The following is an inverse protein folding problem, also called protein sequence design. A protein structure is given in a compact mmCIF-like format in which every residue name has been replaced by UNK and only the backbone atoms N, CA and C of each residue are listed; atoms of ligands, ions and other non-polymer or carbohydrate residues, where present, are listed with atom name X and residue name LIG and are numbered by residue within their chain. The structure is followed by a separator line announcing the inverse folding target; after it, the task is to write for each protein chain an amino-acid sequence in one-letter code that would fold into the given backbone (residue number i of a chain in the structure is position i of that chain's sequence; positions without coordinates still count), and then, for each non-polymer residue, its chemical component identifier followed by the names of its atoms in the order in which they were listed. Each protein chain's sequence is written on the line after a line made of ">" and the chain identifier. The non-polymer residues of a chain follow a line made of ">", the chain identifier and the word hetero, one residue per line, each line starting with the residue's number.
data_IF_654210772628
#
_entry.id   IF_654210772628
#
_cell.length_a   1.000
_cell.length_b   1.000
_cell.length_c   1.000
_cell.angle_alpha   90.00
_cell.angle_beta   90.00
_cell.angle_gamma   90.00
#
_symmetry.space_group_name_H-M   'P 1'
#
loop_
_entity.id
_entity.type
_entity.pdbx_description
1 polymer ?
#
# COMPACT_ATOMS: atom_id res chain seq x y z
N UNK A 1 -43.26 29.07 -28.27
CA UNK A 1 -42.89 27.70 -27.93
C UNK A 1 -41.48 27.59 -27.89
N UNK A 2 -41.09 27.72 -26.65
CA UNK A 2 -39.99 27.34 -26.35
C UNK A 2 -39.42 25.79 -25.66
N UNK A 3 -39.10 24.96 -26.34
CA UNK A 3 -38.76 23.69 -25.94
C UNK A 3 -36.69 23.93 -25.38
N UNK A 4 -36.81 24.07 -24.15
CA UNK A 4 -35.44 23.96 -23.81
C UNK A 4 -34.84 22.42 -23.95
N UNK A 5 -34.04 22.42 -24.04
CA UNK A 5 -32.90 20.87 -24.25
C UNK A 5 -33.05 20.38 -23.37
N UNK A 6 -33.50 19.08 -23.00
CA UNK A 6 -33.54 18.44 -21.88
C UNK A 6 -31.57 17.75 -22.34
N UNK A 7 -30.93 17.97 -22.47
CA UNK A 7 -29.16 17.90 -22.21
C UNK A 7 -28.57 18.65 -20.90
N UNK A 8 -29.59 19.82 -20.32
CA UNK A 8 -28.93 20.26 -19.06
C UNK A 8 -28.53 19.80 -17.33
N UNK A 9 -29.99 18.47 -17.88
CA UNK A 9 -30.22 17.68 -16.12
C UNK A 9 -28.96 16.72 -15.95
N UNK A 10 -28.58 16.29 -16.61
CA UNK A 10 -27.46 15.23 -16.54
C UNK A 10 -26.48 15.20 -15.74
N UNK A 11 -26.10 16.50 -15.53
CA UNK A 11 -24.59 16.96 -15.16
C UNK A 11 -24.74 17.45 -13.70
N UNK A 12 -25.25 16.73 -13.22
CA UNK A 12 -25.46 16.73 -11.52
C UNK A 12 -25.64 15.29 -10.63
N UNK A 13 -24.57 15.11 -10.29
CA UNK A 13 -24.68 14.27 -9.39
C UNK A 13 -23.50 13.06 -9.28
N UNK A 14 -22.21 13.29 -10.81
CA UNK A 14 -21.13 11.80 -11.12
C UNK A 14 -20.30 12.80 -10.18
N UNK A 15 -20.05 13.27 -8.81
CA UNK A 15 -19.06 13.23 -8.18
C UNK A 15 -18.38 11.77 -8.36
N UNK A 16 -17.64 11.85 -9.04
CA UNK A 16 -16.10 10.78 -9.87
C UNK A 16 -15.16 10.75 -8.32
N UNK A 17 -15.86 9.57 -7.42
CA UNK A 17 -15.12 9.34 -6.03
C UNK A 17 -14.09 9.01 -6.20
N UNK A 18 -13.22 10.11 -6.12
CA UNK A 18 -11.97 10.01 -6.32
C UNK A 18 -11.24 8.03 -5.63
N UNK A 19 -10.80 7.78 -6.54
CA UNK A 19 -10.48 6.52 -6.36
C UNK A 19 -9.43 6.51 -5.51
N UNK A 20 -9.19 5.46 -4.35
CA UNK A 20 -8.61 5.22 -3.13
C UNK A 20 -7.08 4.79 -3.57
N UNK A 21 -5.95 4.85 -3.62
CA UNK A 21 -4.53 4.57 -4.24
C UNK A 21 -4.12 3.93 -2.77
N UNK A 22 -3.84 2.33 -2.48
CA UNK A 22 -3.06 1.48 -1.70
C UNK A 22 -1.70 1.61 -1.85
N UNK A 23 -0.73 1.86 -1.30
CA UNK A 23 0.84 1.53 -1.57
C UNK A 23 0.87 0.25 -0.63
N UNK A 24 1.66 -0.66 -1.15
CA UNK A 24 1.68 -2.12 -0.50
C UNK A 24 3.09 -2.50 -0.39
N UNK A 25 3.61 -2.20 0.78
CA UNK A 25 5.39 -2.39 0.60
C UNK A 25 4.99 -4.45 1.34
N UNK A 26 5.79 -4.86 0.21
CA UNK A 26 5.98 -6.29 0.13
C UNK A 26 7.29 -7.22 0.23
N UNK A 27 7.09 -8.80 0.62
CA UNK A 27 8.89 -9.43 -0.09
C UNK A 27 8.68 -9.51 -1.02
N UNK A 28 10.12 -9.37 -1.74
CA UNK A 28 10.25 -9.36 -2.86
C UNK A 28 10.63 -10.97 -3.24
N UNK A 29 11.10 -11.85 -2.04
CA UNK A 29 11.69 -13.38 -2.03
C UNK A 29 10.68 -14.06 -3.07
N UNK A 30 10.74 -15.12 -3.79
CA UNK A 30 9.75 -16.02 -4.32
C UNK A 30 9.39 -17.52 -3.43
N UNK A 31 10.56 -17.27 -2.28
CA UNK A 31 10.71 -19.01 -1.39
C UNK A 31 9.77 -18.58 -0.32
N UNK A 32 8.19 -18.50 -0.05
CA UNK A 32 7.43 -18.11 1.24
C UNK A 32 6.26 -19.24 1.45
N UNK A 33 5.75 -19.01 2.16
CA UNK A 33 4.63 -20.28 2.99
C UNK A 33 3.93 -19.32 2.17
N UNK A 34 2.79 -20.50 1.70
CA UNK A 34 1.52 -20.36 1.15
C UNK A 34 0.31 -19.37 1.98
N UNK A 35 0.50 -19.44 3.40
CA UNK A 35 -0.40 -18.47 4.05
C UNK A 35 -0.34 -16.92 3.72
N UNK A 36 1.10 -16.67 3.52
CA UNK A 36 1.50 -15.43 3.59
C UNK A 36 1.09 -14.95 1.39
N UNK A 37 1.43 -15.87 1.01
CA UNK A 37 1.17 -15.73 -0.83
C UNK A 37 -0.84 -15.11 -0.82
N UNK A 38 -1.17 -16.53 -0.18
CA UNK A 38 -2.78 -15.89 -0.13
C UNK A 38 -3.32 -15.06 0.29
N UNK A 39 -2.84 -14.78 1.80
CA UNK A 39 -2.96 -13.09 2.39
C UNK A 39 -2.61 -11.86 1.14
N UNK A 40 -1.32 -12.12 0.21
CA UNK A 40 -1.26 -11.29 -0.77
C UNK A 40 -2.08 -11.04 -2.16
N UNK A 41 -2.08 -12.11 -1.72
CA UNK A 41 -3.23 -12.32 -3.20
C UNK A 41 -4.60 -11.84 -3.21
N UNK A 42 -5.15 -12.46 -1.54
CA UNK A 42 -6.70 -11.83 -1.06
C UNK A 42 -6.61 -10.29 -1.18
N UNK A 43 -5.56 -9.62 -0.32
CA UNK A 43 -5.12 -8.08 -0.58
C UNK A 43 -5.46 -7.40 -2.11
N UNK A 44 -5.00 -8.20 -3.04
CA UNK A 44 -4.61 -7.35 -4.06
C UNK A 44 -6.41 -8.15 -4.97
N UNK A 45 -6.88 -9.01 -5.04
CA UNK A 45 -8.14 -9.12 -5.31
C UNK A 45 -9.18 -7.97 -4.47
N UNK A 46 -9.14 -7.69 -3.11
CA UNK A 46 -9.56 -7.13 -2.62
C UNK A 46 -9.69 -5.24 -2.89
N UNK A 47 -8.37 -4.94 -3.37
CA UNK A 47 -8.28 -3.41 -3.75
C UNK A 47 -8.90 -3.84 -5.02
N UNK A 48 -8.64 -4.71 -5.98
CA UNK A 48 -9.21 -4.08 -6.80
C UNK A 48 -10.78 -4.32 -7.52
N UNK A 49 -11.58 -5.44 -6.04
CA UNK A 49 -13.03 -5.49 -5.87
C UNK A 49 -13.68 -4.17 -5.33
N UNK A 50 -12.69 -3.24 -4.77
CA UNK A 50 -13.23 -2.09 -4.29
C UNK A 50 -13.13 -0.83 -5.37
N UNK A 51 -12.44 -0.98 -6.48
CA UNK A 51 -12.41 -0.06 -7.76
C UNK A 51 -11.21 0.81 -7.00
N UNK A 52 -10.14 0.71 -6.39
CA UNK A 52 -8.92 1.13 -5.97
C UNK A 52 -7.53 0.57 -6.67
N UNK A 53 -6.51 1.22 -6.67
CA UNK A 53 -5.42 1.26 -7.48
C UNK A 53 -4.50 1.05 -6.63
N UNK A 54 -3.88 -0.34 -6.76
CA UNK A 54 -2.73 -0.85 -6.41
C UNK A 54 -1.09 -0.28 -6.58
N UNK A 55 -0.20 0.33 -5.45
CA UNK A 55 0.98 1.09 -5.68
C UNK A 55 1.90 0.08 -4.98
N UNK A 56 3.08 -0.30 -5.40
CA UNK A 56 4.11 -0.83 -5.30
C UNK A 56 5.37 -0.55 -5.92
N UNK A 57 6.52 -1.42 -5.37
CA UNK A 57 8.00 -0.90 -5.88
C UNK A 57 8.31 -2.00 -7.21
N UNK A 58 7.17 -2.27 -8.04
CA UNK A 58 7.19 -3.07 -9.69
C UNK A 58 7.67 -4.12 -9.39
N UNK A 59 7.89 -4.71 -8.24
CA UNK A 59 8.48 -6.71 -8.33
C UNK A 59 7.91 -7.44 -8.61
N UNK A 60 8.39 -8.37 -9.47
CA UNK A 60 7.70 -9.47 -10.01
C UNK A 60 7.26 -10.85 -9.18
N UNK A 61 8.08 -10.58 -8.02
CA UNK A 61 8.54 -11.88 -7.16
C UNK A 61 7.73 -11.63 -5.68
N UNK A 62 7.54 -12.19 -5.42
CA UNK A 62 6.84 -12.90 -3.80
C UNK A 62 5.60 -11.76 -3.65
N UNK A 63 5.64 -11.46 -1.92
CA UNK A 63 4.20 -11.35 -1.79
C UNK A 63 3.87 -10.04 -2.62
N UNK A 64 4.74 -8.99 -2.76
CA UNK A 64 4.73 -7.95 -4.20
C UNK A 64 4.36 -8.61 -5.72
N UNK A 65 5.21 -9.36 -6.34
CA UNK A 65 4.25 -10.11 -7.47
C UNK A 65 2.87 -10.43 -7.42
N UNK A 66 2.88 -11.02 -6.06
CA UNK A 66 1.57 -12.06 -5.76
C UNK A 66 0.10 -10.95 -5.52
N UNK A 67 0.47 -9.98 -4.90
CA UNK A 67 -0.73 -8.97 -4.53
C UNK A 67 -0.99 -8.04 -6.09
N UNK A 68 0.24 -8.10 -6.96
CA UNK A 68 -0.17 -7.32 -8.13
C UNK A 68 -1.01 -8.30 -9.06
N UNK A 69 0.41 -9.61 -9.12
CA UNK A 69 -1.40 -10.13 -10.42
C UNK A 69 -2.78 -10.54 -9.88
N UNK A 70 -2.65 -11.09 -8.67
CA UNK A 70 -4.16 -11.07 -7.97
C UNK A 70 -4.99 -9.98 -8.13
N UNK A 71 -4.89 -8.51 -8.29
CA UNK A 71 -5.41 -7.28 -8.48
C UNK A 71 -5.83 -6.82 -9.56
N UNK A 72 -4.47 -7.03 -10.93
CA UNK A 72 -4.84 -7.83 -12.18
C UNK A 72 -5.62 -8.58 -13.31
N UNK A 73 -5.61 -9.62 -12.17
CA UNK A 73 -6.20 -10.60 -12.54
C UNK A 73 -7.57 -10.29 -12.53
N UNK A 74 -7.83 -9.82 -11.12
CA UNK A 74 -9.66 -9.53 -11.31
C UNK A 74 -9.56 -8.11 -11.75
N UNK A 75 -9.12 -7.90 -12.15
CA UNK A 75 -9.47 -6.32 -13.52
C UNK A 75 -9.23 -5.01 -12.78
N UNK A 76 -8.51 -5.18 -11.38
CA UNK A 76 -8.02 -4.12 -10.93
C UNK A 76 -6.86 -3.16 -11.69
N UNK A 77 -6.51 -2.00 -11.14
CA UNK A 77 -5.36 -0.92 -11.66
C UNK A 77 -4.58 -1.45 -10.85
N UNK A 78 -3.52 -1.54 -10.89
CA UNK A 78 -1.82 -1.30 -10.39
C UNK A 78 -0.97 -0.33 -11.08
N UNK A 79 0.33 0.36 -10.07
CA UNK A 79 1.61 0.84 -11.11
C UNK A 79 1.97 0.73 -10.12
N UNK A 80 3.39 0.37 -10.91
CA UNK A 80 4.34 0.07 -10.14
C UNK A 80 5.77 1.42 -10.00
N UNK A 81 6.69 1.78 -8.94
CA UNK A 81 7.19 2.66 -8.79
C UNK A 81 8.71 1.84 -8.98
N UNK A 82 9.42 2.84 -9.90
CA UNK A 82 11.02 1.43 -10.16
C UNK A 82 11.85 2.84 -9.93
N UNK A 83 12.97 2.60 -9.54
CA UNK A 83 14.50 3.59 -10.53
C UNK A 83 15.04 2.44 -11.55
N UNK A 84 15.18 3.75 -12.80
CA UNK A 84 15.69 3.24 -14.07
C UNK A 84 16.82 1.74 -13.66
N UNK A 85 17.76 1.93 -12.66
CA UNK A 85 18.34 1.05 -12.20
C UNK A 85 17.90 -0.46 -12.42
N UNK A 86 16.70 -0.34 -11.40
CA UNK A 86 16.20 -1.37 -11.27
C UNK A 86 15.50 -2.32 -12.39
N UNK A 87 15.17 -0.88 -13.47
CA UNK A 87 14.39 -1.97 -14.54
C UNK A 87 15.26 -1.94 -15.51
N UNK A 88 17.05 -1.45 -15.69
CA UNK A 88 18.28 -2.56 -16.25
C UNK A 88 18.37 -3.35 -15.85
N UNK A 89 18.29 -4.08 -14.93
CA UNK A 89 18.14 -5.38 -14.41
C UNK A 89 17.17 -6.59 -14.56
N UNK A 90 15.78 -5.70 -15.29
CA UNK A 90 15.18 -6.32 -15.70
C UNK A 90 14.23 -6.64 -14.53
N UNK A 91 14.63 -6.30 -13.09
CA UNK A 91 13.63 -6.67 -12.23
C UNK A 91 11.78 -6.19 -12.22
N UNK A 92 11.98 -5.71 -12.76
CA UNK A 92 10.05 -5.23 -13.19
C UNK A 92 9.09 -5.87 -13.59
N UNK A 93 8.27 -5.79 -12.61
CA UNK A 93 6.84 -6.58 -13.28
C UNK A 93 6.47 -6.46 -14.66
N UNK A 94 6.12 -7.69 -15.42
CA UNK A 94 5.64 -7.45 -17.16
C UNK A 94 4.65 -6.71 -17.01
N UNK A 95 3.51 -6.94 -16.97
CA UNK A 95 2.25 -6.24 -16.85
C UNK A 95 1.93 -4.80 -16.30
N UNK A 96 2.55 -4.80 -15.23
CA UNK A 96 2.06 -3.53 -14.39
C UNK A 96 2.50 -2.08 -15.23
N UNK A 97 2.23 -1.13 -15.57
CA UNK A 97 2.23 0.23 -15.96
C UNK A 97 3.52 0.73 -14.62
N UNK A 98 4.41 1.29 -15.26
CA UNK A 98 5.48 2.05 -14.54
C UNK A 98 5.69 3.13 -14.23
N UNK A 99 5.90 3.85 -13.17
CA UNK A 99 6.47 5.14 -12.87
C UNK A 99 7.90 5.14 -12.74
N UNK A 100 9.00 5.52 -13.56
CA UNK A 100 10.32 4.96 -13.59
C UNK A 100 10.84 6.33 -12.51
N UNK A 101 11.38 6.23 -11.55
CA UNK A 101 12.22 7.50 -10.90
C UNK A 101 14.00 7.67 -11.24
N UNK A 102 14.28 8.63 -10.77
CA UNK A 102 15.85 8.41 -11.02
C UNK A 102 16.55 8.01 -9.79
N UNK A 103 16.28 7.48 -8.81
CA UNK A 103 16.88 6.82 -7.74
C UNK A 103 16.05 6.68 -6.49
N UNK A 104 16.44 6.11 -5.59
CA UNK A 104 15.73 5.40 -4.09
C UNK A 104 15.17 6.06 -3.59
N UNK A 105 15.43 7.50 -3.70
CA UNK A 105 14.89 8.43 -2.65
C UNK A 105 13.49 9.30 -3.41
N UNK A 106 13.43 9.26 -4.55
CA UNK A 106 12.53 9.75 -5.64
C UNK A 106 11.68 8.79 -5.72
N UNK A 107 11.98 7.50 -5.38
CA UNK A 107 11.06 6.03 -5.49
C UNK A 107 9.78 6.19 -4.08
N UNK A 108 10.86 5.99 -3.08
CA UNK A 108 9.90 6.25 -1.85
C UNK A 108 9.17 7.27 -1.82
N UNK A 109 9.55 8.81 -1.89
CA UNK A 109 8.65 9.51 -2.07
C UNK A 109 7.67 9.86 -2.89
N UNK A 110 7.13 8.94 -4.04
CA UNK A 110 6.33 8.74 -4.60
C UNK A 110 5.55 7.50 -4.45
N UNK A 111 6.30 6.76 -3.49
CA UNK A 111 5.61 5.36 -3.18
C UNK A 111 4.36 6.00 -1.89
N UNK A 112 5.22 7.06 -1.34
CA UNK A 112 4.54 7.46 -0.12
C UNK A 112 3.28 8.76 -0.52
N UNK A 113 3.97 9.15 -1.15
CA UNK A 113 2.92 10.85 -1.93
C UNK A 113 1.56 10.45 -2.37
N UNK A 114 1.90 9.42 -3.74
CA UNK A 114 0.72 9.23 -4.45
C UNK A 114 -0.65 8.29 -3.83
N UNK A 115 0.00 7.51 -2.79
CA UNK A 115 -0.70 6.88 -1.78
C UNK A 115 -1.86 7.45 -1.35
N UNK A 116 -3.28 7.32 -0.83
CA UNK A 116 -4.27 7.20 0.04
C UNK A 116 -4.08 6.66 1.53
N UNK A 117 -3.78 5.74 1.78
CA UNK A 117 -2.82 4.84 2.62
C UNK A 117 -1.97 3.86 2.32
N UNK A 118 -1.26 2.84 3.38
CA UNK A 118 -0.30 2.36 2.60
C UNK A 118 -0.49 1.21 3.89
N UNK A 119 0.06 -0.17 3.15
CA UNK A 119 -0.38 -1.60 3.97
C UNK A 119 1.22 -2.50 3.87
N UNK A 120 1.71 -2.66 4.74
CA UNK A 120 2.90 -3.25 4.89
C UNK A 120 2.58 -4.87 4.91
N UNK A 121 2.64 -5.62 4.25
CA UNK A 121 2.21 -7.17 4.23
C UNK A 121 4.30 -7.68 4.46
N UNK A 122 4.32 -8.66 5.48
CA UNK A 122 5.28 -9.33 5.31
C UNK A 122 6.57 -9.24 4.66
N UNK A 123 7.24 -8.90 5.17
CA UNK A 123 8.83 -8.27 4.17
C UNK A 123 10.40 -8.53 4.24
N UNK A 124 11.33 -8.17 4.27
CA UNK A 124 12.20 -8.41 4.59
C UNK A 124 13.05 -7.21 5.05
N UNK A 125 14.43 -7.00 5.26
CA UNK A 125 14.99 -5.52 5.21
C UNK A 125 14.77 -4.28 4.61
N UNK A 126 14.09 -4.29 3.04
CA UNK A 126 13.26 -3.42 1.91
C UNK A 126 12.03 -3.17 2.59
N UNK A 127 11.05 -4.36 2.93
CA UNK A 127 10.10 -3.52 3.33
C UNK A 127 9.97 -3.05 5.02
N UNK A 128 10.64 -3.55 5.55
CA UNK A 128 10.57 -3.02 7.01
C UNK A 128 11.75 -1.42 6.70
N UNK A 129 12.20 -1.43 6.30
CA UNK A 129 13.13 0.31 5.49
C UNK A 129 12.02 0.90 5.03
N UNK A 130 11.15 0.70 4.41
CA UNK A 130 9.90 1.10 3.96
C UNK A 130 9.23 1.47 5.04
N UNK A 131 8.98 0.73 5.72
CA UNK A 131 7.54 0.48 6.63
C UNK A 131 7.75 1.73 7.61
N UNK A 132 9.27 1.46 8.09
CA UNK A 132 10.34 2.21 9.54
C UNK A 132 10.14 3.61 8.98
N UNK A 133 10.26 4.22 7.44
CA UNK A 133 10.62 5.42 7.01
C UNK A 133 8.95 6.15 7.52
N UNK A 134 7.65 5.65 6.34
CA UNK A 134 6.61 5.85 6.45
C UNK A 134 6.25 6.09 8.18
N UNK A 135 6.46 4.92 8.89
CA UNK A 135 6.09 5.80 10.63
C UNK A 135 7.09 6.68 11.08
N UNK A 136 8.01 7.15 10.44
CA UNK A 136 9.20 8.32 10.84
C UNK A 136 8.51 9.41 10.08
N UNK A 137 7.80 9.51 9.15
CA UNK A 137 7.47 10.39 8.75
C UNK A 137 6.02 10.96 8.77
N UNK A 138 5.12 9.94 9.29
CA UNK A 138 3.80 10.22 10.46
C UNK A 138 4.35 10.72 11.49
N UNK A 139 5.03 10.59 12.08
CA UNK A 139 5.59 11.36 13.58
C UNK A 139 6.22 12.26 13.40
N UNK A 140 6.68 12.63 12.10
CA UNK A 140 7.13 13.94 11.82
C UNK A 140 6.09 15.15 11.31
N UNK A 141 4.76 14.39 10.81
CA UNK A 141 4.00 15.21 10.61
C UNK A 141 3.75 15.42 8.94
N UNK A 142 5.14 14.98 8.48
CA UNK A 142 5.02 14.67 7.08
C UNK A 142 4.20 13.94 6.15
N UNK A 143 3.81 12.65 7.12
CA UNK A 143 2.48 12.31 5.85
C UNK A 143 1.40 11.65 7.55
N UNK A 144 0.24 11.93 7.00
CA UNK A 144 -1.05 12.19 7.37
C UNK A 144 -1.72 11.25 7.29
N UNK A 145 -1.37 10.04 6.47
CA UNK A 145 -2.73 8.88 5.95
C UNK A 145 -2.54 7.66 6.36
N UNK A 146 -3.28 6.79 6.67
CA UNK A 146 -3.40 5.61 7.38
C UNK A 146 -1.90 4.84 7.29
N UNK A 147 -1.50 4.54 8.22
CA UNK A 147 -0.34 3.27 7.91
C UNK A 147 -0.82 2.03 8.61
N UNK A 148 -0.69 0.57 7.68
CA UNK A 148 -1.63 -0.17 8.28
C UNK A 148 -0.34 -1.78 8.18
N UNK A 149 -0.33 -2.33 9.03
CA UNK A 149 0.90 -3.44 9.38
C UNK A 149 -0.20 -4.56 9.14
N UNK A 150 0.07 -5.43 8.22
CA UNK A 150 -1.04 -6.66 7.91
C UNK A 150 -0.21 -8.14 8.49
N UNK A 151 -0.59 -8.11 10.01
CA UNK A 151 0.25 -9.52 10.68
C UNK A 151 0.10 -11.00 10.71
N UNK A 152 0.10 -11.11 9.18
CA UNK A 152 -0.13 -12.65 8.65
C UNK A 152 0.57 -13.09 9.65
N UNK A 153 -0.37 -14.34 10.16
CA UNK A 153 0.61 -15.52 11.26
C UNK A 153 1.64 -15.16 12.18
N UNK A 154 0.84 -13.62 12.54
CA UNK A 154 2.09 -13.52 13.70
C UNK A 154 3.26 -13.14 13.49
N UNK A 155 3.46 -12.33 11.89
CA UNK A 155 4.57 -12.16 11.47
C UNK A 155 5.77 -11.06 11.91
N UNK A 156 4.42 -10.31 12.12
CA UNK A 156 5.43 -8.73 12.81
C UNK A 156 5.24 -9.03 14.47
N UNK A 157 4.95 -9.79 15.20
CA UNK A 157 4.82 -9.75 16.48
C UNK A 157 6.29 -9.33 16.86
N UNK A 158 7.39 -9.88 16.89
CA UNK A 158 8.48 -8.87 17.43
C UNK A 158 9.09 -7.97 17.01
N UNK A 159 8.65 -7.17 15.60
CA UNK A 159 9.14 -5.62 15.55
C UNK A 159 7.73 -5.17 16.37
N UNK A 160 6.86 -5.47 16.85
CA UNK A 160 5.55 -5.08 17.47
C UNK A 160 5.93 -4.72 18.62
N UNK A 161 6.52 -6.04 19.69
CA UNK A 161 7.22 -5.66 20.70
C UNK A 161 7.91 -4.86 20.81
N UNK A 162 9.42 -4.83 19.87
CA UNK A 162 10.16 -4.04 19.99
C UNK A 162 9.91 -2.80 19.63
N UNK A 163 8.85 -2.23 19.34
CA UNK A 163 8.34 -0.69 19.24
C UNK A 163 7.44 -0.27 20.49
N UNK A 164 6.67 -1.26 21.52
CA UNK A 164 6.18 -1.05 22.13
C UNK A 164 7.14 -0.77 23.72
N UNK A 165 8.25 -1.60 23.46
CA UNK A 165 9.70 -1.95 24.28
C UNK A 165 10.14 0.09 24.05
N UNK A 166 10.21 0.01 22.71
CA UNK A 166 10.89 1.73 22.69
C UNK A 166 9.80 2.88 23.17
N UNK A 167 8.95 2.55 23.12
CA UNK A 167 7.83 3.31 23.72
C UNK A 167 7.55 3.33 25.53
N UNK A 168 7.73 2.07 25.89
CA UNK A 168 7.87 2.15 27.58
C UNK A 168 9.08 3.15 28.39
N UNK A 169 10.11 2.21 27.35
CA UNK A 169 11.69 2.96 27.59
C UNK A 169 12.10 4.30 27.22
N UNK A 170 10.95 4.93 27.08
CA UNK A 170 10.86 6.47 26.42
C UNK A 170 11.70 6.65 25.22
N UNK A 171 11.85 5.69 24.64
CA UNK A 171 12.80 5.96 23.02
C UNK A 171 11.91 6.47 22.29
N UNK A 172 10.68 6.44 22.20
CA UNK A 172 9.50 6.79 21.50
C UNK A 172 8.47 7.73 22.23
N UNK A 173 7.44 8.44 22.13
CA UNK A 173 6.77 9.18 22.88
C UNK A 173 5.21 8.09 22.95
N UNK A 174 4.54 8.01 23.70
CA UNK A 174 3.24 7.27 23.82
C UNK A 174 2.45 7.30 23.16
N UNK A 175 2.66 8.99 22.87
CA UNK A 175 1.07 8.76 21.55
C UNK A 175 1.65 8.23 20.12
N UNK A 176 2.59 7.99 20.17
CA UNK A 176 3.17 7.61 18.60
C UNK A 176 2.99 5.38 18.39
N UNK A 177 2.44 5.44 19.59
CA UNK A 177 1.76 3.86 19.49
C UNK A 177 0.56 4.09 18.41
N UNK A 178 -0.15 5.13 18.22
CA UNK A 178 -1.38 5.48 17.59
C UNK A 178 -1.12 5.55 15.83
N UNK A 179 0.61 5.99 15.94
CA UNK A 179 0.84 5.89 14.15
C UNK A 179 0.56 5.08 13.22
N UNK A 180 0.76 3.54 13.85
CA UNK A 180 0.54 2.73 13.11
C UNK A 180 -1.23 1.72 13.54
N UNK A 181 -1.51 1.06 12.47
CA UNK A 181 -2.72 -0.12 12.90
C UNK A 181 -2.25 -1.36 12.36
N UNK A 182 -2.57 -2.43 13.19
CA UNK A 182 -2.50 -3.78 13.10
C UNK A 182 -3.72 -4.46 12.61
N UNK A 183 -3.52 -5.29 11.51
CA UNK A 183 -4.73 -5.74 10.97
C UNK A 183 -4.92 -7.35 11.08
N UNK A 184 -5.18 -8.22 11.36
CA UNK A 184 -4.99 -9.94 11.10
C UNK A 184 -5.06 -10.48 9.84
N UNK A 185 -6.38 -9.93 8.81
CA UNK A 185 -6.83 -10.14 7.64
C UNK A 185 -6.25 -8.91 6.84
N UNK A 186 -6.90 -9.52 5.18
CA UNK A 186 -6.74 -8.69 4.14
C UNK A 186 -8.04 -7.27 4.25
N UNK A 187 -8.76 -8.16 4.57
CA UNK A 187 -10.34 -7.52 4.94
C UNK A 187 -10.36 -6.17 6.09
N UNK A 188 -9.67 -6.65 6.87
CA UNK A 188 -9.82 -5.88 8.23
C UNK A 188 -8.81 -4.48 7.59
N UNK A 189 -7.56 -5.06 6.86
CA UNK A 189 -6.65 -3.98 6.26
C UNK A 189 -6.81 -3.00 5.47
N UNK A 190 -7.78 -3.62 4.66
CA UNK A 190 -8.71 -2.53 4.00
C UNK A 190 -10.22 -1.57 4.69
N UNK A 191 -10.40 -2.26 5.42
CA UNK A 191 -11.28 -1.41 6.27
C UNK A 191 -10.94 -0.10 7.05
N UNK A 192 -9.43 -1.13 8.06
CA UNK A 192 -8.65 0.30 8.72
C UNK A 192 -8.39 1.44 7.62
N UNK A 193 -7.42 1.16 6.23
CA UNK A 193 -7.11 2.08 5.55
C UNK A 193 -8.42 3.26 5.14
N UNK A 194 -9.40 2.55 4.62
CA UNK A 194 -10.80 2.98 4.81
C UNK A 194 -11.44 4.02 5.72
N UNK A 195 -11.07 3.78 6.62
CA UNK A 195 -11.58 4.52 8.19
C UNK A 195 -11.05 5.68 8.63
N UNK A 196 -9.85 6.23 7.91
CA UNK A 196 -9.32 8.04 8.02
C UNK A 196 -9.61 8.72 7.23
N UNK A 197 -10.85 8.79 6.65
CA UNK A 197 -11.46 9.87 5.34
C UNK A 197 -12.36 10.54 6.19
N UNK A 198 -12.32 10.55 7.56
CA UNK A 198 -13.60 11.70 8.03
C UNK A 198 -12.52 12.58 8.45
#
# INVERSE_FOLDING_TARGET
>A
HDALPIYLTLRRHFKLKKRMKITVYAASSGQLGQAYIDAAQSLGRLIAAKGYTLINGAGRMGLMGASCDACLAAGGEALGIIPRFMVEQGWQHPSQPLLITADMHERKEKLAGLSDACIALPGGVGTLEELMEIITWKQLGLYLKPVIILNTCGYYDPLLSQLDRAADERFMREGHKAIWRVAATPEEAILLAETTRS
#
